data_IF_854285385295
#
_entry.id   IF_854285385295
#
_cell.length_a   1.000
_cell.length_b   1.000
_cell.length_c   1.000
_cell.angle_alpha   90.00
_cell.angle_beta   90.00
_cell.angle_gamma   90.00
#
_symmetry.space_group_name_H-M   'P 1'
#
loop_
_entity.id
_entity.type
_entity.pdbx_description
1 polymer ?
#
# COMPACT_ATOMS: atom_id res chain seq x y z
N UNK A 1 71.66 -53.24 4.85
CA UNK A 1 69.88 -53.76 5.43
C UNK A 1 69.23 -52.72 5.89
N UNK A 2 69.53 -52.01 6.76
CA UNK A 2 69.04 -50.81 7.04
C UNK A 2 68.24 -49.99 6.17
N UNK A 3 69.07 -49.09 5.57
CA UNK A 3 69.14 -47.95 4.37
C UNK A 3 68.54 -49.02 3.17
N UNK A 4 68.26 -50.06 2.75
CA UNK A 4 67.59 -50.53 1.61
C UNK A 4 66.38 -50.48 2.11
N UNK A 5 66.12 -51.30 3.51
CA UNK A 5 64.55 -51.22 4.32
C UNK A 5 63.53 -50.05 4.09
N UNK A 6 64.48 -49.02 4.66
CA UNK A 6 64.41 -47.79 4.66
C UNK A 6 63.99 -46.99 2.95
N UNK A 7 64.42 -47.63 2.13
CA UNK A 7 64.21 -47.31 0.40
C UNK A 7 63.05 -47.71 0.38
N UNK A 8 62.69 -49.25 0.87
CA UNK A 8 61.26 -49.98 0.36
C UNK A 8 60.45 -49.01 0.83
N UNK A 9 60.22 -48.53 1.97
CA UNK A 9 59.36 -48.41 2.70
C UNK A 9 58.50 -47.50 2.48
N UNK A 10 59.95 -46.33 1.40
CA UNK A 10 59.46 -44.92 1.01
C UNK A 10 59.00 -45.25 -0.50
N UNK A 11 59.30 -46.19 -1.00
CA UNK A 11 58.54 -46.24 -1.92
C UNK A 11 57.37 -46.54 -1.76
N UNK A 12 56.87 -47.79 -1.07
CA UNK A 12 55.89 -48.12 -0.80
C UNK A 12 54.78 -46.56 -0.11
N UNK A 13 55.55 -45.72 0.77
CA UNK A 13 54.54 -44.68 0.92
C UNK A 13 54.47 -43.78 -0.35
N UNK A 14 55.10 -43.76 -1.01
CA UNK A 14 54.66 -42.49 -2.36
C UNK A 14 54.14 -43.60 -3.27
N UNK A 15 54.50 -44.62 -3.75
CA UNK A 15 52.96 -45.52 -4.29
C UNK A 15 51.54 -45.48 -3.89
N UNK A 16 51.50 -45.73 -2.64
CA UNK A 16 50.09 -44.96 -1.75
C UNK A 16 49.61 -43.73 -1.79
N UNK A 17 50.58 -42.63 -1.88
CA UNK A 17 50.20 -41.00 -1.77
C UNK A 17 49.96 -41.30 -3.23
N UNK A 18 50.15 -41.87 -4.30
CA UNK A 18 49.99 -41.34 -5.59
C UNK A 18 48.73 -41.80 -5.87
N UNK A 19 48.77 -43.21 -5.25
CA UNK A 19 46.90 -43.90 -5.80
C UNK A 19 45.94 -42.92 -4.90
N UNK A 20 46.48 -42.12 -3.35
CA UNK A 20 45.14 -41.18 -2.98
C UNK A 20 45.50 -39.92 -3.63
N UNK A 21 46.26 -39.37 -4.30
CA UNK A 21 46.18 -38.72 -5.32
C UNK A 21 45.39 -38.65 -6.46
N UNK A 22 45.33 -39.67 -7.01
CA UNK A 22 44.98 -40.13 -8.03
C UNK A 22 43.30 -40.58 -7.45
N UNK A 23 43.15 -41.04 -6.88
CA UNK A 23 41.52 -40.89 -6.22
C UNK A 23 41.12 -39.59 -5.66
N UNK A 24 41.73 -38.50 -5.20
CA UNK A 24 41.46 -37.75 -5.04
C UNK A 24 40.85 -36.63 -5.93
N UNK A 25 41.38 -36.46 -7.14
CA UNK A 25 41.46 -36.09 -8.59
C UNK A 25 40.29 -36.24 -8.99
N UNK A 26 40.33 -37.83 -9.44
CA UNK A 26 38.80 -38.60 -9.86
C UNK A 26 37.43 -38.32 -9.28
N UNK A 27 37.66 -37.94 -7.75
CA UNK A 27 36.49 -37.19 -6.89
C UNK A 27 36.22 -36.15 -7.29
N UNK A 28 37.23 -34.97 -7.30
CA UNK A 28 36.75 -34.16 -7.87
C UNK A 28 36.06 -33.85 -9.03
N UNK A 29 37.08 -34.51 -9.94
CA UNK A 29 36.49 -34.18 -11.62
C UNK A 29 34.77 -34.92 -11.42
N UNK A 30 34.17 -35.73 -10.46
CA UNK A 30 33.63 -36.20 -10.74
C UNK A 30 32.47 -35.24 -10.37
N UNK A 31 32.76 -34.45 -8.63
CA UNK A 31 32.41 -33.04 -8.02
C UNK A 31 32.02 -32.37 -9.27
N UNK A 32 33.07 -31.33 -10.06
CA UNK A 32 32.71 -30.75 -10.83
C UNK A 32 31.91 -30.82 -12.12
N UNK A 33 32.21 -31.76 -12.20
CA UNK A 33 30.79 -32.44 -13.52
C UNK A 33 29.19 -32.24 -12.36
N UNK A 34 29.18 -32.60 -11.51
CA UNK A 34 27.98 -32.45 -11.16
C UNK A 34 27.71 -31.31 -10.61
N UNK A 35 28.69 -30.27 -10.51
CA UNK A 35 28.36 -29.15 -9.82
C UNK A 35 27.37 -28.34 -10.90
N UNK A 36 28.74 -28.15 -12.39
CA UNK A 36 28.22 -27.83 -13.63
C UNK A 36 26.95 -28.18 -13.92
N UNK A 37 26.14 -29.31 -13.85
CA UNK A 37 25.15 -29.62 -14.04
C UNK A 37 24.39 -29.28 -13.06
N UNK A 38 24.48 -29.08 -12.28
CA UNK A 38 23.43 -28.21 -11.10
C UNK A 38 23.28 -26.64 -11.01
N UNK A 39 24.68 -26.33 -11.81
CA UNK A 39 24.10 -24.60 -12.26
C UNK A 39 23.26 -24.88 -13.50
N UNK A 40 23.64 -25.65 -14.20
CA UNK A 40 23.21 -25.42 -15.73
C UNK A 40 21.69 -25.78 -15.20
N UNK A 41 21.03 -26.19 -15.04
CA UNK A 41 19.28 -26.58 -14.07
C UNK A 41 19.28 -25.18 -13.75
N UNK A 42 20.07 -25.13 -12.75
CA UNK A 42 19.52 -23.56 -11.76
C UNK A 42 19.13 -22.44 -12.70
N UNK A 43 20.28 -21.94 -13.73
CA UNK A 43 19.90 -21.01 -14.71
C UNK A 43 18.81 -21.26 -15.47
N UNK A 44 18.57 -22.44 -16.09
CA UNK A 44 17.29 -23.16 -16.53
C UNK A 44 16.37 -22.90 -15.90
N UNK A 45 16.02 -23.16 -14.52
CA UNK A 45 14.83 -22.39 -14.05
C UNK A 45 14.47 -21.08 -12.99
N UNK A 46 16.21 -20.43 -13.32
CA UNK A 46 15.91 -19.03 -12.92
C UNK A 46 15.11 -18.22 -14.40
N UNK A 47 15.60 -18.44 -15.73
CA UNK A 47 15.60 -17.90 -16.69
C UNK A 47 13.95 -18.38 -17.16
N UNK A 48 13.37 -19.89 -16.79
CA UNK A 48 11.85 -20.20 -16.49
C UNK A 48 11.48 -19.29 -15.59
N UNK A 49 11.65 -18.88 -14.75
CA UNK A 49 10.80 -17.98 -13.42
C UNK A 49 10.93 -16.47 -14.13
N UNK A 50 11.81 -15.71 -14.84
CA UNK A 50 11.62 -14.29 -15.30
C UNK A 50 10.42 -14.90 -16.32
N UNK A 51 10.59 -15.62 -17.30
CA UNK A 51 9.44 -16.07 -18.46
C UNK A 51 8.35 -15.96 -17.78
N UNK A 52 7.85 -16.75 -16.75
CA UNK A 52 6.60 -16.68 -16.52
C UNK A 52 6.00 -16.04 -15.11
N UNK A 53 7.32 -15.51 -14.58
CA UNK A 53 7.01 -14.62 -13.58
C UNK A 53 5.65 -12.76 -14.20
N UNK A 54 4.68 -13.35 -13.21
CA UNK A 54 3.78 -12.06 -13.07
C UNK A 54 3.64 -11.25 -12.00
N UNK A 55 4.94 -10.24 -12.09
CA UNK A 55 4.62 -9.55 -10.81
C UNK A 55 3.88 -8.18 -10.31
N UNK A 56 2.87 -7.89 -9.57
CA UNK A 56 1.89 -7.46 -9.15
C UNK A 56 2.72 -6.06 -9.24
N UNK A 57 2.58 -5.15 -10.67
CA UNK A 57 2.89 -3.90 -10.67
C UNK A 57 2.74 -2.80 -9.34
N UNK A 58 3.90 -2.28 -8.88
CA UNK A 58 3.57 -1.30 -8.27
C UNK A 58 4.05 0.42 -8.46
N UNK A 59 2.64 0.88 -8.09
CA UNK A 59 2.43 2.47 -8.04
C UNK A 59 3.09 3.29 -6.93
N UNK A 60 3.57 4.65 -7.07
CA UNK A 60 4.04 5.23 -6.17
C UNK A 60 4.31 6.82 -6.41
N UNK A 61 2.77 7.63 -5.60
CA UNK A 61 2.82 9.08 -5.59
C UNK A 61 3.12 9.24 -4.37
N UNK A 62 4.44 10.20 -4.31
CA UNK A 62 4.34 11.49 -2.92
C UNK A 62 3.90 12.68 -3.08
N UNK A 63 2.93 13.28 -2.34
CA UNK A 63 1.87 14.63 -2.11
C UNK A 63 2.84 15.24 -1.12
N UNK A 64 2.13 16.61 -0.90
CA UNK A 64 2.67 17.60 -0.07
C UNK A 64 1.43 18.50 0.53
N UNK A 65 1.51 18.08 1.69
CA UNK A 65 0.07 19.19 2.27
C UNK A 65 0.63 20.58 2.98
N UNK A 66 0.64 21.70 2.31
CA UNK A 66 1.67 22.66 2.61
C UNK A 66 0.52 23.25 3.37
N UNK A 67 -0.82 23.31 3.39
CA UNK A 67 -1.54 24.12 4.31
C UNK A 67 -1.29 24.39 5.61
N UNK A 68 -2.05 25.35 6.32
CA UNK A 68 -2.33 24.92 7.99
C UNK A 68 -2.18 23.69 8.52
N UNK A 69 -1.51 23.41 9.62
CA UNK A 69 -0.91 22.00 10.43
C UNK A 69 -2.25 22.11 11.10
N UNK A 70 -3.27 23.15 11.45
CA UNK A 70 -4.42 23.07 12.03
C UNK A 70 -5.24 22.79 11.35
N UNK A 71 -5.37 21.77 10.39
CA UNK A 71 -6.55 21.80 9.57
C UNK A 71 -5.91 20.08 9.14
N UNK A 72 -7.22 19.50 8.64
CA UNK A 72 -7.14 18.30 7.45
C UNK A 72 -7.44 18.02 5.84
N UNK A 73 -6.76 18.03 5.20
CA UNK A 73 -7.05 18.07 3.67
C UNK A 73 -7.46 16.92 3.21
N UNK A 74 -8.68 17.44 2.23
CA UNK A 74 -9.35 15.87 1.40
C UNK A 74 -8.10 15.76 0.43
N UNK A 75 -8.50 14.07 0.96
CA UNK A 75 -7.78 13.12 -0.08
C UNK A 75 -8.40 12.40 -0.59
N UNK A 76 -9.17 11.81 -2.10
CA UNK A 76 -9.72 11.23 -2.33
C UNK A 76 -9.27 10.36 -3.34
N UNK A 77 -9.81 9.16 -3.72
CA UNK A 77 -9.86 8.00 -4.84
C UNK A 77 -10.72 6.86 -5.27
N UNK A 78 -10.64 6.60 -6.44
CA UNK A 78 -11.13 5.59 -6.48
C UNK A 78 -10.18 3.53 -6.53
N UNK A 79 -10.74 3.06 -5.91
CA UNK A 79 -10.04 1.73 -6.61
C UNK A 79 -10.85 1.61 -8.02
N UNK A 80 -9.90 0.20 -8.74
CA UNK A 80 -10.62 -0.42 -9.49
C UNK A 80 -11.72 -1.26 -9.47
N UNK A 81 -12.58 -1.44 -10.17
CA UNK A 81 -13.54 -2.20 -9.98
C UNK A 81 -13.64 -3.74 -10.35
N UNK A 82 -14.60 -4.49 -9.70
CA UNK A 82 -14.51 -5.85 -9.14
C UNK A 82 -14.07 -6.80 -10.03
N UNK A 83 -14.13 -6.51 -11.92
CA UNK A 83 -13.07 -7.39 -12.21
C UNK A 83 -11.65 -6.70 -12.27
N UNK A 84 -11.19 -6.18 -11.61
CA UNK A 84 -9.72 -6.15 -11.31
C UNK A 84 -9.12 -6.85 -10.04
N UNK A 85 -10.32 -7.05 -9.29
CA UNK A 85 -9.82 -7.78 -7.96
C UNK A 85 -9.71 -7.03 -7.18
N UNK A 86 -8.69 -7.62 -6.35
CA UNK A 86 -8.60 -6.42 -4.41
C UNK A 86 -7.08 -5.65 -5.01
N UNK A 87 -7.71 -4.23 -4.64
CA UNK A 87 -6.70 -3.26 -4.76
C UNK A 87 -5.92 -3.06 -3.49
N UNK A 88 -4.66 -2.91 -3.23
CA UNK A 88 -4.05 -2.75 -2.07
C UNK A 88 -3.36 -0.86 -2.11
N UNK A 89 -3.86 -0.13 -1.03
CA UNK A 89 -3.14 1.22 -0.68
C UNK A 89 -2.47 1.19 0.60
N UNK A 90 -1.19 1.83 0.67
CA UNK A 90 -0.72 1.87 1.36
C UNK A 90 -0.31 3.19 1.34
N UNK A 91 -0.62 3.94 2.30
CA UNK A 91 0.17 5.23 2.77
C UNK A 91 0.86 5.38 3.93
N UNK A 92 1.56 6.45 3.57
CA UNK A 92 2.99 6.09 4.69
C UNK A 92 3.56 7.78 5.17
N UNK A 93 4.29 7.99 6.39
CA UNK A 93 5.12 9.32 5.95
C UNK A 93 5.95 8.56 7.34
N UNK A 94 7.25 8.55 7.15
CA UNK A 94 8.88 8.37 7.79
C UNK A 94 8.73 9.14 8.48
N UNK A 95 8.79 9.16 10.07
CA UNK A 95 8.90 10.20 10.65
C UNK A 95 9.91 11.51 11.14
N UNK A 96 10.83 11.70 10.41
CA UNK A 96 11.83 12.49 10.11
C UNK A 96 12.01 13.30 8.85
N UNK A 97 10.67 12.70 8.18
CA UNK A 97 10.78 13.56 6.68
C UNK A 97 10.41 14.99 7.60
N UNK A 98 10.58 15.87 6.93
CA UNK A 98 10.43 17.41 7.43
C UNK A 98 10.87 17.77 8.52
N UNK A 99 12.66 17.29 8.62
CA UNK A 99 12.66 16.93 9.98
C UNK A 99 13.79 18.44 10.15
N UNK A 100 13.53 19.22 9.43
CA UNK A 100 14.73 20.07 8.75
C UNK A 100 13.65 21.73 9.05
N UNK A 101 12.57 21.40 8.34
CA UNK A 101 11.52 22.52 8.38
C UNK A 101 10.39 22.38 9.76
N UNK A 102 10.90 20.82 10.89
CA UNK A 102 9.91 20.84 12.12
C UNK A 102 8.74 21.60 11.78
N UNK A 103 7.76 21.27 10.77
CA UNK A 103 6.62 22.20 11.10
C UNK A 103 5.36 21.78 12.05
N UNK A 104 5.19 20.82 12.42
CA UNK A 104 4.30 20.16 13.39
C UNK A 104 5.04 20.86 14.96
N UNK A 105 6.33 20.84 15.65
CA UNK A 105 7.06 20.64 16.58
C UNK A 105 8.20 21.71 16.26
N UNK A 106 8.68 22.38 16.29
CA UNK A 106 10.02 23.56 16.35
C UNK A 106 11.62 22.48 17.28
N UNK A 107 10.52 22.32 17.92
CA UNK A 107 11.47 21.36 18.92
C UNK A 107 12.07 20.02 19.05
N UNK A 108 11.11 19.29 18.03
CA UNK A 108 11.61 17.64 17.92
C UNK A 108 11.67 17.46 16.22
N UNK A 109 12.62 16.44 16.26
CA UNK A 109 13.37 16.33 14.88
C UNK A 109 12.13 15.59 13.69
N UNK A 110 11.43 14.71 15.05
CA UNK A 110 10.51 13.78 14.39
C UNK A 110 9.25 14.40 14.42
N UNK A 111 8.79 14.74 13.27
CA UNK A 111 7.46 15.40 12.91
C UNK A 111 6.35 14.43 13.00
N UNK A 112 5.88 13.16 12.39
CA UNK A 112 4.82 12.61 12.68
C UNK A 112 4.99 11.22 11.81
N UNK A 113 4.77 10.02 12.22
CA UNK A 113 4.88 8.82 11.78
C UNK A 113 3.63 8.36 10.91
N UNK A 114 3.05 7.54 9.70
CA UNK A 114 1.95 7.09 9.44
C UNK A 114 2.06 5.87 8.94
N UNK A 115 1.72 5.10 9.25
CA UNK A 115 1.59 3.57 8.61
C UNK A 115 -0.34 3.74 8.27
N UNK A 116 -1.24 3.26 7.23
CA UNK A 116 -2.09 3.08 7.54
C UNK A 116 -2.25 2.24 5.63
N UNK A 117 -3.24 0.65 5.97
CA UNK A 117 -2.74 0.37 4.56
C UNK A 117 -4.51 -0.19 4.72
N UNK A 118 -4.94 0.47 3.53
CA UNK A 118 -6.34 -0.34 2.94
C UNK A 118 -6.33 -1.00 1.88
N UNK A 119 -7.44 -2.03 2.12
CA UNK A 119 -7.75 -3.15 0.84
C UNK A 119 -9.18 -2.51 0.19
N UNK A 120 -9.31 -2.53 -0.92
CA UNK A 120 -10.46 -2.64 -1.51
C UNK A 120 -10.58 -2.58 -2.96
N UNK A 121 -12.24 -2.71 -3.54
CA UNK A 121 -12.55 -2.72 -4.76
C UNK A 121 -13.36 -1.55 -4.66
N UNK A 122 -13.42 -1.16 -5.85
CA UNK A 122 -14.38 0.00 -6.64
C UNK A 122 -14.71 1.12 -5.42
N UNK A 123 -16.11 1.62 -5.83
CA UNK A 123 -16.67 2.62 -4.86
C UNK A 123 -18.09 2.75 -4.42
N UNK A 124 -18.35 2.97 -3.07
CA UNK A 124 -19.44 3.13 -2.24
C UNK A 124 -21.18 1.81 -3.33
N UNK A 125 -20.74 3.29 -4.55
CA UNK A 125 -22.69 3.17 -4.64
C UNK A 125 -22.33 2.04 -6.00
N UNK A 126 -20.99 1.15 -6.13
CA UNK A 126 -21.14 0.51 -7.37
C UNK A 126 -21.57 -0.82 -6.77
N UNK A 127 -22.60 -1.83 -7.97
CA UNK A 127 -23.27 -2.15 -8.14
C UNK A 127 -22.56 -3.82 -8.10
N UNK A 128 -21.33 -4.08 -8.04
CA UNK A 128 -21.12 -5.30 -8.30
C UNK A 128 -20.41 -5.62 -6.87
N UNK A 129 -19.85 -6.86 -6.45
CA UNK A 129 -19.52 -6.67 -4.77
C UNK A 129 -18.26 -5.89 -4.35
N UNK A 130 -18.50 -4.98 -3.25
CA UNK A 130 -17.53 -4.03 -3.34
C UNK A 130 -16.99 -3.96 -1.96
N UNK A 131 -15.98 -3.76 -1.39
CA UNK A 131 -15.63 -3.28 -0.32
C UNK A 131 -14.52 -2.01 0.15
N UNK A 132 -13.94 -1.69 1.08
CA UNK A 132 -13.13 -1.09 1.57
C UNK A 132 -12.90 -1.52 3.21
N UNK A 133 -11.62 -1.86 3.14
CA UNK A 133 -10.85 -2.01 4.66
C UNK A 133 -10.13 -1.88 5.10
N UNK A 134 -9.74 -1.54 6.71
CA UNK A 134 -8.43 -0.95 7.02
C UNK A 134 -7.79 -2.38 7.24
N UNK A 135 -6.87 -2.52 6.98
CA UNK A 135 -6.12 -3.62 7.42
C UNK A 135 -5.10 -3.58 8.73
N UNK A 136 -4.54 -2.41 8.57
CA UNK A 136 -3.20 -1.48 9.46
C UNK A 136 -3.54 -0.34 9.37
N UNK A 137 -3.05 0.59 10.76
CA UNK A 137 -3.40 1.98 11.34
C UNK A 137 -2.74 2.02 12.11
N UNK A 138 -1.28 2.83 11.92
CA UNK A 138 -0.43 3.28 12.92
C UNK A 138 -0.11 4.18 13.02
N UNK A 139 0.09 5.52 13.81
CA UNK A 139 0.38 6.73 13.66
C UNK A 139 1.46 6.90 15.10
N UNK A 140 2.35 8.02 15.17
CA UNK A 140 3.33 8.36 15.94
C UNK A 140 3.59 9.36 15.64
N UNK A 141 4.07 10.37 17.22
CA UNK A 141 4.47 11.64 17.48
C UNK A 141 3.22 12.95 17.12
N UNK A 142 2.72 13.03 15.85
CA UNK A 142 1.55 13.61 15.58
C UNK A 142 0.47 12.87 14.66
N UNK A 143 -0.99 12.95 14.95
CA UNK A 143 -1.98 12.68 14.06
C UNK A 143 -1.46 13.14 12.77
N UNK A 144 -2.05 12.24 11.94
CA UNK A 144 -1.60 12.36 10.48
C UNK A 144 -3.37 12.14 9.55
N UNK A 145 -4.26 11.51 10.41
CA UNK A 145 -5.56 10.77 9.37
C UNK A 145 -6.40 11.12 9.67
N UNK A 146 -7.33 11.70 9.42
CA UNK A 146 -9.30 11.52 9.93
C UNK A 146 -10.16 11.09 8.51
N UNK A 147 -11.06 11.01 9.31
CA UNK A 147 -12.12 10.45 8.38
C UNK A 147 -11.94 9.41 7.09
N UNK A 148 -11.69 8.50 7.16
CA UNK A 148 -11.15 7.73 5.67
C UNK A 148 -12.68 6.65 5.97
N UNK A 149 -12.81 6.91 4.52
CA UNK A 149 -14.11 6.15 4.73
C UNK A 149 -14.67 5.45 2.71
N UNK A 150 -15.66 4.63 2.71
CA UNK A 150 -15.50 4.51 1.81
C UNK A 150 -16.27 5.01 0.48
N UNK A 151 -17.40 5.91 1.55
CA UNK A 151 -17.85 6.85 0.60
C UNK A 151 -17.06 8.37 1.19
N UNK A 152 -16.15 8.82 0.43
CA UNK A 152 -15.46 10.04 0.52
C UNK A 152 -16.46 11.11 1.60
N UNK A 153 -15.77 11.77 2.39
CA UNK A 153 -16.44 12.39 3.52
C UNK A 153 -16.52 13.69 3.21
N UNK A 154 -17.71 13.98 2.71
CA UNK A 154 -17.92 15.84 2.08
C UNK A 154 -19.08 16.15 2.55
N UNK A 155 -19.49 17.68 2.14
CA UNK A 155 -20.31 18.29 2.47
C UNK A 155 -21.28 18.14 1.15
N UNK A 156 -22.72 18.15 1.00
CA UNK A 156 -23.49 18.51 -0.03
C UNK A 156 -24.49 19.71 -0.43
N UNK A 157 -24.70 19.80 -1.17
CA UNK A 157 -25.30 20.86 -1.66
C UNK A 157 -26.43 21.09 -3.13
N UNK A 158 -27.10 21.40 -2.90
CA UNK A 158 -28.43 21.32 -4.16
C UNK A 158 -27.58 22.31 -5.53
N UNK A 159 -27.50 21.62 -6.67
CA UNK A 159 -27.27 22.99 -7.79
C UNK A 159 -28.59 22.84 -8.66
N UNK A 160 -29.28 22.83 -8.48
CA UNK A 160 -30.98 23.08 -9.02
C UNK A 160 -32.24 23.52 -7.84
N UNK A 161 -31.98 24.45 -7.69
CA UNK A 161 -33.11 25.25 -6.54
C UNK A 161 -34.37 24.42 -6.61
N UNK A 162 -35.04 24.22 -8.05
CA UNK A 162 -36.16 23.72 -8.09
C UNK A 162 -36.25 22.26 -7.51
N UNK A 163 -35.22 21.66 -7.52
CA UNK A 163 -34.90 20.14 -6.99
C UNK A 163 -34.67 19.61 -6.30
N UNK A 164 -35.24 18.81 -4.88
CA UNK A 164 -34.99 18.27 -3.54
C UNK A 164 -33.57 17.64 -3.70
N UNK A 165 -32.96 18.27 -3.17
CA UNK A 165 -31.32 17.20 -2.86
C UNK A 165 -31.38 16.05 -2.85
N UNK A 166 -30.86 15.09 -3.28
CA UNK A 166 -30.47 13.86 -3.51
C UNK A 166 -30.71 12.93 -2.55
N UNK A 167 -31.30 12.17 -1.94
CA UNK A 167 -31.24 11.47 -0.62
C UNK A 167 -31.37 11.87 0.13
N UNK A 168 -32.24 13.05 0.26
CA UNK A 168 -33.01 13.67 1.43
C UNK A 168 -32.44 14.07 2.73
N UNK A 169 -31.21 14.53 2.03
CA UNK A 169 -30.08 15.10 2.86
C UNK A 169 -30.44 16.47 3.15
N UNK A 170 -29.93 17.44 4.28
CA UNK A 170 -30.16 18.85 4.32
C UNK A 170 -28.65 19.13 3.61
N UNK A 171 -28.75 20.58 3.18
CA UNK A 171 -28.32 21.35 2.15
C UNK A 171 -26.80 22.17 3.17
N UNK A 172 -25.67 21.70 3.00
CA UNK A 172 -24.83 22.19 4.13
C UNK A 172 -24.36 20.95 4.36
N UNK A 173 -24.68 20.08 4.66
CA UNK A 173 -24.51 18.40 5.96
C UNK A 173 -23.30 17.78 5.50
N UNK A 174 -22.89 17.08 6.33
CA UNK A 174 -21.83 16.55 6.40
C UNK A 174 -21.29 15.73 6.61
N UNK A 175 -20.92 14.66 6.01
CA UNK A 175 -20.91 13.01 6.59
C UNK A 175 -20.19 12.26 5.02
N UNK A 176 -20.49 11.14 5.46
CA UNK A 176 -19.96 9.75 4.05
C UNK A 176 -20.40 9.52 3.21
N UNK A 177 -20.61 10.94 2.09
CA UNK A 177 -21.68 11.40 1.55
C UNK A 177 -21.73 11.21 0.33
N UNK A 178 -19.96 11.16 -0.14
CA UNK A 178 -20.11 11.38 -1.91
C UNK A 178 -19.62 9.65 -2.32
N UNK A 179 -20.32 8.49 -2.59
CA UNK A 179 -20.75 7.43 -2.86
C UNK A 179 -19.44 7.07 -4.27
N UNK A 180 -19.13 7.78 -4.81
CA UNK A 180 -18.65 8.05 -5.92
C UNK A 180 -17.15 8.18 -5.85
N UNK A 181 -16.88 8.09 -5.05
CA UNK A 181 -14.87 8.25 -4.60
C UNK A 181 -15.31 7.84 -2.78
N UNK A 182 -13.93 6.93 -2.46
CA UNK A 182 -13.24 6.60 -1.26
C UNK A 182 -12.65 7.94 -1.31
N UNK A 183 -11.95 8.12 0.09
CA UNK A 183 -11.42 9.39 0.70
C UNK A 183 -10.97 9.67 1.85
N UNK A 184 -9.85 9.98 2.86
CA UNK A 184 -9.92 10.53 3.76
C UNK A 184 -9.24 11.73 3.57
N UNK A 185 -8.94 12.18 5.08
CA UNK A 185 -7.92 13.91 5.09
C UNK A 185 -6.95 13.84 5.85
N UNK A 186 -6.00 14.18 5.37
CA UNK A 186 -4.77 14.19 5.55
C UNK A 186 -4.26 15.46 6.27
N UNK A 187 -3.22 15.45 7.23
CA UNK A 187 -2.87 16.61 7.92
C UNK A 187 -2.24 17.65 7.28
N UNK A 188 -2.12 19.02 7.37
CA UNK A 188 -1.49 20.20 6.72
C UNK A 188 -0.25 20.37 7.46
N UNK A 189 0.35 21.89 7.57
CA UNK A 189 1.63 21.78 7.94
C UNK A 189 3.47 21.13 6.98
N UNK A 190 2.78 21.27 5.29
CA UNK A 190 3.65 21.32 4.58
C UNK A 190 4.58 19.74 4.95
N UNK A 191 3.40 18.74 5.19
CA UNK A 191 3.80 17.51 5.35
C UNK A 191 3.69 17.01 3.99
N UNK A 192 5.17 15.32 3.94
CA UNK A 192 4.87 15.13 2.54
C UNK A 192 4.10 13.94 3.32
N UNK A 193 3.88 12.78 2.14
CA UNK A 193 2.73 11.55 2.66
C UNK A 193 3.04 10.65 1.03
N UNK A 194 3.38 9.55 1.65
CA UNK A 194 3.44 8.36 0.21
C UNK A 194 2.97 7.75 -0.42
N UNK A 195 1.67 7.46 -1.10
CA UNK A 195 1.08 6.45 -1.25
C UNK A 195 1.48 5.31 -2.23
N UNK A 196 1.27 4.42 -1.42
CA UNK A 196 2.16 2.97 -2.44
C UNK A 196 0.63 2.38 -3.01
N UNK A 197 0.55 1.96 -4.21
CA UNK A 197 -0.23 0.98 -4.72
C UNK A 197 -0.75 0.30 -6.05
N UNK A 198 -1.33 -0.82 -6.58
CA UNK A 198 -1.11 -2.09 -7.13
C UNK A 198 -2.02 -2.01 -8.32
N UNK A 199 -2.78 -0.56 -8.28
CA UNK A 199 -3.13 -0.38 -9.96
C UNK A 199 -2.95 0.78 -10.25
N UNK A 200 -3.02 1.77 -11.66
CA UNK A 200 -2.60 2.70 -12.10
C UNK A 200 -3.22 3.47 -11.79
N UNK A 201 -3.62 5.19 -12.33
CA UNK A 201 -3.91 6.54 -12.29
C UNK A 201 -3.02 7.26 -10.80
N UNK A 202 -3.77 8.18 -10.24
CA UNK A 202 -3.31 8.92 -8.77
C UNK A 202 -4.74 9.31 -7.73
N UNK A 203 -3.86 9.31 -7.07
CA UNK A 203 -5.08 9.85 -6.30
C UNK A 203 -5.15 11.59 -6.18
N UNK A 204 -6.95 11.79 -5.23
CA UNK A 204 -6.61 13.45 -5.52
C UNK A 204 -6.94 13.82 -4.64
N UNK A 205 -6.06 15.21 -4.25
CA UNK A 205 -5.70 15.87 -3.26
C UNK A 205 -5.96 17.59 -3.12
N UNK A 206 -6.41 17.67 -2.23
CA UNK A 206 -6.38 19.44 -1.99
C UNK A 206 -4.74 19.58 -0.84
N UNK A 207 -3.82 20.22 -2.08
CA UNK A 207 -2.52 20.36 -1.72
C UNK A 207 -2.38 21.55 -0.24
N UNK A 208 -3.58 22.24 -0.14
CA UNK A 208 -3.37 23.43 0.82
C UNK A 208 -3.00 24.88 0.47
N UNK A 209 -2.77 24.98 -1.07
CA UNK A 209 -2.20 25.93 -1.33
C UNK A 209 -3.43 27.08 -1.61
N UNK A 210 -4.55 26.85 -1.04
CA UNK A 210 -5.50 27.68 -0.81
C UNK A 210 -7.10 27.18 0.51
N UNK A 211 -7.81 27.84 0.78
CA UNK A 211 -9.02 27.05 1.97
C UNK A 211 -10.04 27.23 1.01
N UNK A 212 -10.11 27.05 -0.62
CA UNK A 212 -11.33 26.83 -1.41
C UNK A 212 -11.96 25.00 -1.32
N UNK A 213 -13.09 25.09 -1.19
CA UNK A 213 -13.37 24.04 -1.15
C UNK A 213 -12.78 23.31 -2.46
N UNK A 214 -12.57 21.83 -2.99
CA UNK A 214 -12.93 21.08 -3.85
C UNK A 214 -13.91 20.34 -4.55
N UNK A 215 -14.42 20.33 -5.78
CA UNK A 215 -15.69 19.77 -5.84
C UNK A 215 -15.24 18.38 -6.05
N UNK A 216 -16.22 17.45 -5.38
CA UNK A 216 -15.28 16.05 -5.66
C UNK A 216 -16.58 15.19 -7.24
N UNK A 217 -17.52 15.82 -7.21
CA UNK A 217 -18.45 15.25 -8.63
C UNK A 217 -20.08 16.34 -8.29
N UNK A 218 -21.03 15.81 -9.56
CA UNK A 218 -22.30 16.29 -9.17
C UNK A 218 -23.10 15.33 -9.91
N UNK A 219 -24.23 15.32 -9.40
CA UNK A 219 -25.38 14.47 -9.90
C UNK A 219 -26.36 15.24 -10.26
N UNK A 220 -27.13 15.06 -11.58
CA UNK A 220 -28.41 16.04 -11.76
C UNK A 220 -29.79 14.43 -11.85
N UNK A 221 -30.43 14.87 -11.62
CA UNK A 221 -31.36 13.36 -12.17
C UNK A 221 -32.89 14.20 -12.01
N UNK A 222 -33.90 13.44 -12.74
CA UNK A 222 -35.06 14.08 -13.45
C UNK A 222 -35.72 14.66 -12.14
N UNK A 223 -35.51 13.99 -10.62
CA UNK A 223 -36.26 14.34 -9.93
C UNK A 223 -35.70 15.07 -8.37
N UNK A 224 -33.85 14.83 -8.53
CA UNK A 224 -33.04 15.45 -7.46
C UNK A 224 -31.43 16.43 -7.75
N UNK A 225 -31.28 16.63 -7.26
CA UNK A 225 -29.93 17.39 -7.88
C UNK A 225 -28.78 17.24 -6.34
N UNK A 226 -27.33 16.88 -6.82
CA UNK A 226 -26.92 17.45 -5.99
C UNK A 226 -25.37 17.20 -6.06
N UNK A 227 -24.40 18.38 -5.85
CA UNK A 227 -23.02 18.17 -5.63
C UNK A 227 -22.54 17.73 -4.48
N UNK A 228 -21.22 16.90 -4.08
CA UNK A 228 -20.40 16.65 -3.50
C UNK A 228 -19.18 17.79 -3.60
N UNK A 229 -18.74 17.99 -2.50
CA UNK A 229 -17.52 18.98 -2.54
C UNK A 229 -16.65 18.25 -0.60
N UNK A 230 -15.46 18.40 -0.76
CA UNK A 230 -14.55 18.39 0.45
C UNK A 230 -14.06 20.22 1.01
N UNK A 231 -14.16 20.36 1.93
CA UNK A 231 -13.13 21.31 2.23
C UNK A 231 -12.18 21.13 3.55
N UNK A 232 -11.29 22.10 3.68
CA UNK A 232 -10.23 21.54 5.03
C UNK A 232 -11.04 21.72 6.24
N UNK A 233 -10.89 20.46 7.31
CA UNK A 233 -11.63 20.13 8.28
C UNK A 233 -10.25 20.98 9.27
N UNK A 234 -10.87 21.59 10.23
CA UNK A 234 -9.55 22.03 11.64
C UNK A 234 -9.42 20.84 12.45
N UNK A 235 -8.55 20.42 12.61
CA UNK A 235 -8.05 19.49 13.42
C UNK A 235 -8.08 19.16 14.73
N UNK A 236 -9.44 20.01 15.53
CA UNK A 236 -10.26 19.10 16.60
C UNK A 236 -11.27 18.44 16.30
N UNK A 237 -11.77 18.47 15.06
CA UNK A 237 -12.79 17.77 14.48
C UNK A 237 -12.47 16.55 13.50
N UNK A 238 -10.99 15.86 14.36
CA UNK A 238 -10.46 14.59 14.08
C UNK A 238 -11.36 13.55 14.46
N UNK A 239 -11.82 12.52 13.04
CA UNK A 239 -12.27 11.26 13.31
C UNK A 239 -11.41 10.16 13.20
N UNK A 240 -10.57 9.87 14.04
CA UNK A 240 -9.45 9.01 13.52
C UNK A 240 -9.89 7.54 13.17
N UNK A 241 -9.00 7.07 12.33
CA UNK A 241 -9.20 5.82 11.43
C UNK A 241 -9.75 4.68 12.44
N UNK A 242 -10.84 3.98 12.40
CA UNK A 242 -11.07 2.62 13.52
C UNK A 242 -10.86 1.39 12.38
N UNK A 243 -10.02 0.32 13.33
CA UNK A 243 -9.81 -0.68 12.39
C UNK A 243 -10.90 -1.52 11.83
N UNK A 244 -12.32 -0.91 11.89
CA UNK A 244 -13.62 -1.72 11.58
C UNK A 244 -14.42 -0.56 11.10
N UNK A 245 -14.50 -0.45 9.70
CA UNK A 245 -16.22 -0.02 9.52
C UNK A 245 -16.93 -0.93 8.54
N UNK A 246 -16.69 -2.33 8.50
CA UNK A 246 -17.65 -3.51 7.86
C UNK A 246 -17.06 -4.47 8.95
N UNK A 247 -18.03 -5.10 10.32
CA UNK A 247 -17.65 -6.35 10.42
C UNK A 247 -17.49 -7.90 9.05
N UNK A 248 -16.36 -7.99 9.05
CA UNK A 248 -16.11 -9.57 8.68
C UNK A 248 -17.81 -10.36 9.05
N UNK A 249 -18.95 -10.19 8.58
CA UNK A 249 -20.05 -11.37 9.05
C UNK A 249 -19.52 -12.52 8.27
N UNK A 250 -18.92 -13.27 8.52
CA UNK A 250 -18.89 -15.02 8.00
C UNK A 250 -20.21 -15.28 7.48
N UNK A 251 -20.79 -15.21 6.42
CA UNK A 251 -21.49 -16.41 6.30
C UNK A 251 -21.65 -17.50 6.69
N UNK A 252 -21.67 -17.61 7.94
CA UNK A 252 -21.58 -19.09 7.83
C UNK A 252 -22.04 -19.62 6.61
N UNK A 253 -20.89 -20.64 6.10
CA UNK A 253 -20.78 -21.58 5.15
C UNK A 253 -20.97 -22.96 5.90
N UNK A 254 -22.15 -23.04 6.05
CA UNK A 254 -22.45 -24.20 5.86
C UNK A 254 -22.42 -25.13 4.52
N UNK A 255 -21.05 -26.17 4.88
CA UNK A 255 -20.74 -27.03 4.26
C UNK A 255 -21.84 -28.29 3.25
N UNK A 256 -22.44 -28.32 2.30
CA UNK A 256 -23.50 -29.11 2.26
C UNK A 256 -22.90 -30.33 2.84
N UNK A 257 -23.81 -30.84 3.54
CA UNK A 257 -23.87 -32.36 4.10
C UNK A 257 -23.77 -33.23 2.96
N UNK A 258 -22.71 -34.23 2.63
CA UNK A 258 -22.45 -35.06 1.52
C UNK A 258 -24.12 -36.18 2.09
#
# INVERSE_FOLDING_TARGET
>A
MALEQDIANLIQSTDALTAVVDNKAQQLDNQMAAFDTRIAKKEQDVDKFIQEAMPETRYVQDIFIGGSKDYFYPVWWRFPGNAAGVSKLTIARQYSWNSDTKPLDPNRPHQAALLLELEGNSYAWNGDANFMQIKRFHERYNPTVSHVSFAAYSKVEKVDADKPLYVGRDDGSVGAWCYRYNGMYLRGGGLKYRFIKNWKGDVSYHDGSDNLRRELTEASFANSSVRWYAEPIPFAERLAPTLSSIPYANHPYTPPTA
#
